data_IF_068669342601
#
_entry.id   IF_068669342601
#
_cell.length_a   1.000
_cell.length_b   1.000
_cell.length_c   1.000
_cell.angle_alpha   90.00
_cell.angle_beta   90.00
_cell.angle_gamma   90.00
#
_symmetry.space_group_name_H-M   'P 1'
#
loop_
_entity.id
_entity.type
_entity.pdbx_description
1 polymer ?
#
# COMPACT_ATOMS: atom_id res chain seq x y z
N UNK A 1 6.07 -2.68 20.30
CA UNK A 1 5.25 -2.35 19.34
C UNK A 1 3.88 -1.71 19.83
N UNK A 2 3.82 -0.28 19.28
CA UNK A 2 2.24 0.43 19.54
C UNK A 2 1.74 0.71 18.27
N UNK A 3 0.49 -0.29 17.93
CA UNK A 3 0.11 0.29 16.31
C UNK A 3 -0.59 1.58 16.79
N UNK A 4 -0.30 2.67 15.29
CA UNK A 4 -1.23 4.04 15.25
C UNK A 4 -2.85 3.78 15.25
N UNK A 5 -3.21 5.03 15.38
CA UNK A 5 -4.81 4.59 15.46
C UNK A 5 -5.38 4.08 14.13
N UNK A 6 -5.98 3.13 14.02
CA UNK A 6 -6.55 2.31 12.50
C UNK A 6 -7.73 3.33 12.19
N UNK A 7 -7.36 4.73 11.29
CA UNK A 7 -7.96 5.68 10.96
C UNK A 7 -7.65 5.91 9.07
N UNK A 8 -8.38 5.83 8.59
CA UNK A 8 -7.93 5.58 7.03
C UNK A 8 -7.73 7.71 6.62
N UNK A 9 -7.46 7.78 5.43
CA UNK A 9 -6.79 9.36 4.79
C UNK A 9 -8.35 9.93 4.78
N UNK A 10 -9.35 9.53 4.98
CA UNK A 10 -11.17 9.93 4.84
C UNK A 10 -11.25 10.42 5.80
N UNK A 11 -10.66 10.39 7.25
CA UNK A 11 -11.22 10.25 8.90
C UNK A 11 -11.38 9.53 9.43
N UNK A 12 -12.11 8.34 8.93
CA UNK A 12 -12.77 7.30 9.20
C UNK A 12 -12.24 6.29 9.73
N UNK A 13 -12.89 4.80 10.09
CA UNK A 13 -12.21 3.40 10.08
C UNK A 13 -11.46 2.84 9.16
N UNK A 14 -10.05 2.59 9.54
CA UNK A 14 -9.32 2.00 8.51
C UNK A 14 -10.22 0.53 8.02
N UNK A 15 -10.97 0.05 6.64
CA UNK A 15 -11.13 -1.08 6.02
C UNK A 15 -9.73 -2.13 5.75
N UNK A 16 -9.95 -3.07 6.09
CA UNK A 16 -8.72 -4.08 5.41
C UNK A 16 -8.75 -4.00 3.70
N UNK A 17 -7.07 -4.43 3.50
CA UNK A 17 -6.59 -3.78 2.53
C UNK A 17 -6.71 -5.55 1.53
N UNK A 18 -6.45 -6.49 2.28
CA UNK A 18 -6.42 -7.53 1.81
C UNK A 18 -6.34 -9.19 3.22
N UNK A 19 -6.62 -10.32 2.63
CA UNK A 19 -6.78 -11.09 3.48
C UNK A 19 -5.92 -12.61 2.97
N UNK A 20 -6.03 -12.60 1.56
CA UNK A 20 -5.24 -13.29 0.46
C UNK A 20 -5.14 -12.59 -0.90
N UNK A 21 -3.87 -12.71 -1.01
CA UNK A 21 -2.79 -12.81 0.04
C UNK A 21 -2.98 -11.74 1.46
N UNK A 22 -2.39 -12.17 2.37
CA UNK A 22 -2.20 -11.61 3.69
C UNK A 22 -1.39 -10.39 3.80
N UNK A 23 -1.88 -9.24 3.83
CA UNK A 23 -0.73 -7.81 3.60
C UNK A 23 -0.31 -7.17 4.94
N UNK A 24 0.03 -5.61 5.05
CA UNK A 24 0.31 -4.90 6.24
C UNK A 24 1.28 -5.83 6.87
N UNK A 25 2.21 -4.48 7.20
CA UNK A 25 3.56 -4.11 7.79
C UNK A 25 3.24 -5.69 9.23
N UNK A 26 2.16 -5.67 9.97
CA UNK A 26 1.50 -5.83 11.27
C UNK A 26 1.20 -7.39 10.62
N UNK A 27 1.16 -8.04 9.55
CA UNK A 27 0.34 -8.94 9.06
C UNK A 27 -1.05 -9.23 9.42
N UNK A 28 -2.10 -8.79 9.05
CA UNK A 28 -2.98 -8.50 9.94
C UNK A 28 -4.07 -7.93 8.65
N UNK A 29 -3.77 -7.60 7.43
CA UNK A 29 -4.83 -7.88 6.53
C UNK A 29 -5.04 -6.04 6.21
N UNK A 30 -5.22 -5.34 6.97
CA UNK A 30 -4.71 -3.66 6.74
C UNK A 30 -3.68 -3.15 7.15
N UNK A 31 -3.63 -2.03 6.55
CA UNK A 31 -2.53 -0.82 5.98
C UNK A 31 -2.63 -0.36 7.55
N UNK A 32 -2.40 -1.22 8.82
CA UNK A 32 -1.96 -0.29 9.78
C UNK A 32 -0.51 -0.81 10.00
N UNK A 33 -0.29 0.90 10.81
CA UNK A 33 1.55 1.19 11.27
C UNK A 33 1.91 1.05 12.38
N UNK A 34 3.03 1.71 12.53
CA UNK A 34 3.93 2.54 14.01
C UNK A 34 4.87 2.82 13.63
N UNK A 35 5.66 2.38 14.76
CA UNK A 35 7.16 3.40 14.68
C UNK A 35 7.96 2.64 14.00
N UNK A 36 7.89 1.57 14.18
CA UNK A 36 9.22 0.60 13.39
C UNK A 36 8.78 0.54 11.99
N UNK A 37 7.35 0.66 11.20
CA UNK A 37 6.98 0.54 9.90
C UNK A 37 7.60 1.84 9.38
N UNK A 38 9.67 2.10 9.47
CA UNK A 38 9.88 2.66 8.68
C UNK A 38 9.82 3.22 7.08
N UNK A 39 9.12 1.82 6.84
CA UNK A 39 8.85 1.34 5.15
C UNK A 39 7.27 3.05 4.73
N UNK A 40 6.68 2.69 5.96
CA UNK A 40 5.21 3.07 5.79
C UNK A 40 4.25 2.50 5.06
N UNK A 41 4.22 1.32 5.36
CA UNK A 41 3.40 0.41 4.55
C UNK A 41 1.89 0.43 4.70
N UNK A 42 1.34 2.06 4.04
CA UNK A 42 0.05 2.68 4.40
C UNK A 42 -0.68 3.03 3.37
N UNK A 43 -0.36 2.78 1.91
CA UNK A 43 -0.94 2.90 1.18
C UNK A 43 -1.94 1.48 0.33
N UNK A 44 -3.01 1.18 0.68
CA UNK A 44 -3.57 0.34 -0.21
C UNK A 44 -4.07 0.43 -1.83
N UNK A 45 -2.97 -0.81 -2.65
CA UNK A 45 -2.65 -0.48 -3.69
C UNK A 45 -3.14 -1.65 -4.82
N UNK A 46 -3.62 -1.59 -5.37
CA UNK A 46 -4.01 -3.14 -6.33
C UNK A 46 -3.23 -2.87 -6.92
N UNK A 47 -2.02 -4.12 -7.70
CA UNK A 47 -1.07 -3.80 -8.07
C UNK A 47 -1.49 -4.21 -9.49
N UNK A 48 -0.18 -3.50 -10.26
CA UNK A 48 -1.16 -3.78 -11.73
C UNK A 48 0.71 -4.30 -12.13
N UNK A 49 0.65 -4.66 -13.56
CA UNK A 49 1.63 -5.34 -14.42
C UNK A 49 2.67 -4.46 -14.64
N UNK A 50 2.65 -3.15 -14.73
CA UNK A 50 3.43 -1.84 -15.25
C UNK A 50 3.81 -1.62 -13.79
N UNK A 51 3.39 -1.08 -12.81
CA UNK A 51 3.53 -1.12 -11.57
C UNK A 51 4.85 -1.97 -11.16
N UNK A 52 3.99 -3.27 -11.03
CA UNK A 52 5.11 -4.73 -10.73
C UNK A 52 6.29 -4.62 -11.38
N UNK A 53 6.62 -4.36 -12.79
CA UNK A 53 7.69 -3.73 -13.25
C UNK A 53 8.43 -3.20 -12.97
N UNK A 54 8.19 -1.83 -12.95
CA UNK A 54 8.37 -0.86 -12.42
C UNK A 54 9.33 -0.83 -10.69
N UNK A 55 8.53 -1.49 -10.29
CA UNK A 55 8.49 -1.68 -8.66
C UNK A 55 10.23 -2.49 -9.17
N UNK A 56 10.23 -3.60 -9.34
CA UNK A 56 11.67 -4.54 -9.74
C UNK A 56 12.95 -3.71 -10.04
N UNK A 57 12.23 -2.56 -11.37
CA UNK A 57 13.16 -2.14 -11.65
C UNK A 57 14.12 -0.55 -10.61
N UNK A 58 13.23 -0.47 -10.00
CA UNK A 58 13.58 1.07 -9.03
C UNK A 58 14.07 -0.17 -7.62
N UNK A 59 14.40 -1.67 -7.54
CA UNK A 59 15.23 -2.02 -6.73
C UNK A 59 13.93 -2.60 -5.48
N UNK A 60 12.44 -2.61 -5.77
CA UNK A 60 11.82 -2.97 -4.84
C UNK A 60 10.95 -4.09 -5.28
N UNK A 61 12.03 -5.47 -5.68
CA UNK A 61 10.88 -6.56 -6.05
C UNK A 61 9.76 -7.10 -5.34
N UNK A 62 8.32 -6.94 -5.70
CA UNK A 62 7.42 -7.56 -5.05
C UNK A 62 6.61 -9.18 -5.67
N UNK A 63 7.18 -9.06 -6.60
CA UNK A 63 6.92 -9.97 -7.74
C UNK A 63 7.70 -11.45 -7.10
N UNK A 64 8.89 -11.15 -6.85
CA UNK A 64 9.71 -12.29 -6.71
C UNK A 64 8.89 -13.47 -5.44
N UNK A 65 8.48 -14.26 -4.97
CA UNK A 65 8.29 -15.09 -3.36
C UNK A 65 9.43 -14.87 -3.00
N UNK A 66 9.02 -14.73 -2.05
CA UNK A 66 10.48 -14.90 -0.22
C UNK A 66 9.81 -15.75 0.89
N UNK A 67 9.45 -17.15 0.51
CA UNK A 67 9.16 -17.97 1.79
C UNK A 67 9.55 -17.78 3.28
N UNK A 68 11.07 -17.44 3.15
CA UNK A 68 11.36 -16.75 4.50
C UNK A 68 11.38 -16.16 5.15
N UNK A 69 10.21 -14.78 4.49
CA UNK A 69 9.55 -13.79 5.36
C UNK A 69 7.60 -14.16 4.59
N UNK A 70 7.48 -15.07 4.47
CA UNK A 70 5.88 -15.69 4.61
C UNK A 70 5.33 -14.40 3.18
N UNK A 71 6.20 -14.17 2.13
CA UNK A 71 5.61 -13.83 1.01
C UNK A 71 5.48 -13.88 -0.09
N UNK A 72 4.61 -14.10 -0.64
CA UNK A 72 4.21 -15.08 -1.45
C UNK A 72 4.64 -14.82 -3.70
N UNK A 73 5.16 -13.24 -3.49
CA UNK A 73 5.23 -13.00 -4.66
C UNK A 73 3.69 -12.04 -4.95
N UNK A 74 3.56 -11.15 -5.42
CA UNK A 74 2.19 -10.61 -5.93
C UNK A 74 2.30 -10.03 -7.46
N UNK A 75 1.17 -10.41 -8.09
CA UNK A 75 0.92 -10.77 -9.37
C UNK A 75 -0.36 -9.35 -9.54
N UNK A 76 -0.68 -8.80 -10.76
CA UNK A 76 -2.09 -7.74 -10.87
C UNK A 76 -2.79 -8.51 -10.57
N UNK A 77 -3.57 -7.39 -9.86
CA UNK A 77 -4.97 -7.93 -9.54
C UNK A 77 -4.66 -8.33 -7.89
N UNK A 78 -3.69 -8.00 -7.36
CA UNK A 78 -3.36 -8.47 -5.74
C UNK A 78 -3.68 -7.42 -5.33
N UNK A 79 -4.12 -7.09 -4.00
CA UNK A 79 -4.21 -5.95 -3.21
C UNK A 79 -2.89 -6.09 -2.14
N UNK A 80 -1.99 -5.08 -1.85
CA UNK A 80 -1.42 -4.90 -1.26
C UNK A 80 -0.56 -3.41 -0.13
N UNK A 81 -0.27 -3.32 0.66
CA UNK A 81 -0.24 -2.42 2.11
C UNK A 81 1.27 -1.84 1.07
N UNK A 82 1.13 -0.99 0.54
CA UNK A 82 2.51 -0.34 -0.32
C UNK A 82 2.90 0.51 0.29
N UNK A 83 4.65 0.74 0.60
CA UNK A 83 5.06 1.78 1.01
C UNK A 83 4.67 3.25 0.52
N UNK A 84 5.00 4.18 1.48
CA UNK A 84 3.51 5.31 1.00
C UNK A 84 4.99 6.17 0.18
N UNK A 85 6.32 5.89 0.44
CA UNK A 85 7.48 6.63 -0.69
C UNK A 85 7.46 5.87 -2.04
N UNK A 86 7.24 4.41 -1.80
CA UNK A 86 7.07 3.76 -3.27
C UNK A 86 5.76 3.98 -4.41
N UNK A 87 4.66 3.96 -3.17
CA UNK A 87 4.13 4.97 -4.16
C UNK A 87 3.91 5.91 -4.53
N UNK A 88 4.31 6.92 -4.15
CA UNK A 88 4.78 8.56 -4.53
C UNK A 88 6.05 8.30 -5.93
N UNK A 89 6.76 7.96 -5.76
CA UNK A 89 7.53 7.34 -6.98
C UNK A 89 7.27 6.87 -7.89
N UNK A 90 6.37 5.92 -7.94
CA UNK A 90 5.07 5.44 -9.17
C UNK A 90 4.43 6.41 -9.51
N UNK A 91 4.18 7.21 -8.78
CA UNK A 91 3.03 8.34 -9.07
C UNK A 91 3.82 9.34 -9.94
N UNK A 92 4.97 9.57 -9.42
CA UNK A 92 5.75 10.35 -10.64
C UNK A 92 6.92 9.96 -11.62
N UNK A 93 6.27 8.76 -11.82
CA UNK A 93 6.83 7.89 -12.90
C UNK A 93 5.66 7.49 -13.80
N UNK A 94 4.20 7.86 -13.88
CA UNK A 94 2.89 8.02 -14.14
C UNK A 94 2.77 6.36 -13.96
N UNK A 95 3.41 5.40 -13.10
CA UNK A 95 2.92 4.17 -13.64
C UNK A 95 2.16 3.52 -11.82
N UNK A 96 1.73 5.00 -10.91
CA UNK A 96 1.08 4.33 -9.77
C UNK A 96 -0.36 3.15 -9.80
N UNK A 97 0.04 2.57 -8.80
CA UNK A 97 -1.14 1.63 -9.13
C UNK A 97 -2.70 2.49 -8.58
N UNK A 98 -3.88 1.69 -8.50
CA UNK A 98 -4.97 2.01 -8.55
C UNK A 98 -5.04 1.73 -6.98
N UNK A 99 -5.81 2.73 -5.76
CA UNK A 99 -6.03 2.69 -4.42
C UNK A 99 -6.75 2.40 -4.26
N UNK A 100 -7.50 2.12 -2.39
CA UNK A 100 -8.70 2.24 -1.88
C UNK A 100 -8.12 3.02 -0.53
N UNK A 101 -8.81 4.39 -0.69
CA UNK A 101 -8.76 5.64 0.27
C UNK A 101 -9.40 4.89 1.86
N UNK A 102 -10.80 4.34 1.57
CA UNK A 102 -10.76 3.72 3.12
C UNK A 102 -10.25 2.78 3.68
N UNK A 103 -9.07 1.78 2.75
CA UNK A 103 -8.17 1.13 3.35
C UNK A 103 -6.67 1.77 3.28
N UNK A 104 -6.45 2.83 3.45
CA UNK A 104 -5.63 3.68 2.96
C UNK A 104 -4.96 4.58 4.57
N UNK A 105 -3.86 4.18 5.35
CA UNK A 105 -4.45 4.63 6.70
C UNK A 105 -3.80 6.49 6.40
N UNK A 106 -4.26 7.01 7.81
CA UNK A 106 -3.94 8.38 7.31
C UNK A 106 -2.38 8.86 7.48
N UNK A 107 -1.69 7.90 8.01
CA UNK A 107 -0.22 8.57 8.19
C UNK A 107 0.27 8.27 6.73
N UNK A 108 -0.25 7.74 5.56
CA UNK A 108 -0.06 8.11 4.11
C UNK A 108 0.20 9.41 3.98
N UNK A 109 -0.69 10.41 4.51
CA UNK A 109 -0.37 11.58 3.85
C UNK A 109 0.44 12.92 4.46
N UNK A 110 1.62 12.39 5.47
CA UNK A 110 2.75 12.54 6.21
C UNK A 110 3.14 12.63 4.72
N UNK A 111 2.93 11.77 3.77
CA UNK A 111 4.25 11.67 2.07
C UNK A 111 3.16 11.64 1.06
N UNK A 112 2.14 11.22 0.70
CA UNK A 112 1.39 11.83 -0.25
C UNK A 112 0.37 12.18 0.32
N UNK A 113 0.17 13.32 -0.54
CA UNK A 113 -1.06 14.71 -0.68
C UNK A 113 -2.32 13.21 -1.05
N UNK A 114 -3.29 14.18 -0.43
CA UNK A 114 -5.03 13.48 -0.36
C UNK A 114 -4.96 13.76 -1.89
N UNK A 115 -5.24 14.57 -2.65
CA UNK A 115 -5.54 14.92 -4.13
C UNK A 115 -4.37 13.71 -4.80
N UNK A 116 -3.38 13.11 -4.11
CA UNK A 116 -2.41 12.11 -5.23
C UNK A 116 -3.43 11.40 -5.40
N UNK A 117 -3.33 11.04 -4.29
CA UNK A 117 -4.22 9.81 -3.61
C UNK A 117 -5.80 9.54 -4.24
N UNK A 118 -6.59 10.75 -4.40
CA UNK A 118 -7.62 10.63 -4.82
C UNK A 118 -7.95 9.94 -6.59
N UNK A 119 -6.75 10.96 -7.27
CA UNK A 119 -6.30 10.97 -8.88
C UNK A 119 -6.62 9.29 -8.70
N UNK A 120 -6.11 8.56 -8.21
CA UNK A 120 -6.24 6.91 -8.62
C UNK A 120 -6.67 6.18 -7.80
N UNK A 121 -8.24 6.60 -6.98
CA UNK A 121 -8.89 6.26 -6.10
C UNK A 121 -10.19 5.48 -6.93
N UNK A 122 -10.69 4.66 -6.50
CA UNK A 122 -11.07 3.26 -6.95
C UNK A 122 -12.58 3.15 -5.86
N UNK A 123 -12.43 3.71 -5.32
CA UNK A 123 -13.68 3.94 -3.83
C UNK A 123 -14.01 5.47 -3.55
N UNK A 124 -14.52 6.13 -4.76
CA UNK A 124 -14.83 7.66 -4.01
C UNK A 124 -16.20 7.56 -4.82
N UNK A 125 -17.35 7.23 -4.45
CA UNK A 125 -18.45 7.35 -5.25
C UNK A 125 -18.92 8.80 -5.26
#
# INVERSE_FOLDING_TARGET
MKIDASVNVLGTELKPCSLDPLTGFLRNGACDTCAEDAGSHTVCSQMTEEFLAFSLYVGNDLSTPRPEFGFPGLKPGDWWCLCAMRFLQAHDEGVAPKVQLGSTHQKALEIVPLDVLKTHAVDLD
#
